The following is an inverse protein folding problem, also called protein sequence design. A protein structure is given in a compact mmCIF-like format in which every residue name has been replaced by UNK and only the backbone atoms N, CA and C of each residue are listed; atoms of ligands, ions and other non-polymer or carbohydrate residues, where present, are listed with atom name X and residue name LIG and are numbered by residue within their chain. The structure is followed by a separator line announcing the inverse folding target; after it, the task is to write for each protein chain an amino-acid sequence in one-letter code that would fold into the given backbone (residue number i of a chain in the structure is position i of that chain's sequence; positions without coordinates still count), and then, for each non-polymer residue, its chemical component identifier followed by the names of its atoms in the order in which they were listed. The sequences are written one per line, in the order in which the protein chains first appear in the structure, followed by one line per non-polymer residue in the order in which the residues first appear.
data_IF_913316059719
#
_entry.id   IF_913316059719
#
_cell.length_a   1.000
_cell.length_b   1.000
_cell.length_c   1.000
_cell.angle_alpha   90.00
_cell.angle_beta   90.00
_cell.angle_gamma   90.00
#
_symmetry.space_group_name_H-M   'P 1'
#
loop_
_entity.id
_entity.type
_entity.pdbx_description
1 polymer ?
#
# COMPACT_ATOMS: atom_id res chain seq x y z
N UNK A 1 -56.50 36.00 12.62
CA UNK A 1 -55.37 36.96 11.86
C UNK A 1 -53.90 36.17 12.21
N UNK A 2 -53.39 35.87 11.57
CA UNK A 2 -51.32 35.69 11.72
C UNK A 2 -50.80 35.11 13.04
N UNK A 3 -50.92 33.53 13.16
CA UNK A 3 -49.46 32.67 13.56
C UNK A 3 -48.43 33.14 12.26
N UNK A 4 -47.56 33.20 12.93
CA UNK A 4 -46.04 33.05 12.16
C UNK A 4 -44.95 33.13 13.34
N UNK A 5 -44.16 31.90 13.35
CA UNK A 5 -43.68 30.79 12.98
C UNK A 5 -42.30 30.86 13.15
N UNK A 6 -42.32 29.67 14.80
CA UNK A 6 -41.25 29.46 15.36
C UNK A 6 -40.69 28.01 14.54
N UNK A 7 -39.99 28.53 13.59
CA UNK A 7 -39.33 27.32 13.34
C UNK A 7 -37.27 27.67 13.24
N UNK A 8 -37.09 27.51 14.43
CA UNK A 8 -35.44 27.25 14.32
C UNK A 8 -35.76 26.10 13.70
N UNK A 9 -34.89 25.88 12.81
CA UNK A 9 -33.96 25.16 12.06
C UNK A 9 -33.15 24.91 12.57
N UNK A 10 -33.03 23.45 13.73
CA UNK A 10 -32.28 22.60 14.08
C UNK A 10 -31.49 22.17 12.60
N UNK A 11 -30.48 23.12 12.66
CA UNK A 11 -29.05 22.21 11.96
C UNK A 11 -28.97 20.68 12.18
N UNK A 12 -29.11 20.06 11.43
CA UNK A 12 -28.55 18.73 11.51
C UNK A 12 -27.41 18.47 11.59
N UNK A 13 -26.53 18.20 12.95
CA UNK A 13 -25.25 17.55 12.58
C UNK A 13 -24.98 16.92 12.26
N UNK A 14 -24.49 16.75 10.97
CA UNK A 14 -24.21 15.68 10.19
C UNK A 14 -23.03 15.53 10.52
N UNK A 15 -22.57 14.30 11.38
CA UNK A 15 -21.77 13.54 11.69
C UNK A 15 -20.97 13.43 10.57
N UNK A 16 -19.61 13.84 10.39
CA UNK A 16 -18.52 13.78 9.39
C UNK A 16 -18.63 12.36 9.29
N UNK A 17 -18.79 11.66 8.19
CA UNK A 17 -18.88 10.65 7.64
C UNK A 17 -17.48 9.56 7.75
N UNK A 18 -16.77 8.95 8.78
CA UNK A 18 -15.86 8.67 9.30
C UNK A 18 -15.10 8.13 7.91
N UNK A 19 -14.06 8.76 7.47
CA UNK A 19 -13.60 8.60 6.11
C UNK A 19 -12.98 6.61 6.44
N UNK A 20 -12.84 6.02 5.65
CA UNK A 20 -12.07 4.85 5.12
C UNK A 20 -11.14 4.42 4.33
N UNK A 21 -10.20 4.12 4.74
CA UNK A 21 -8.58 3.59 4.07
C UNK A 21 -9.47 2.73 3.42
N UNK A 22 -10.30 1.79 3.64
CA UNK A 22 -10.76 0.39 2.49
C UNK A 22 -11.52 1.22 1.29
N UNK A 23 -10.76 0.46 0.16
CA UNK A 23 -11.96 0.21 -0.80
C UNK A 23 -12.63 -1.27 -1.46
N UNK A 24 -13.54 -1.06 -2.47
CA UNK A 24 -13.88 -2.48 -3.22
C UNK A 24 -12.30 -2.42 -4.28
N UNK A 25 -12.15 -3.71 -4.66
CA UNK A 25 -11.07 -4.09 -5.57
C UNK A 25 -11.86 -4.25 -7.00
N UNK A 26 -10.74 -3.64 -8.18
CA UNK A 26 -11.55 -3.88 -9.19
C UNK A 26 -10.23 -4.24 -10.17
N UNK A 27 -10.85 -5.51 -10.57
CA UNK A 27 -9.63 -6.43 -11.87
C UNK A 27 -9.16 -5.32 -12.76
N UNK A 28 -10.51 -4.35 -13.61
CA UNK A 28 -9.51 -3.09 -14.60
C UNK A 28 -8.58 -1.79 -14.09
N UNK A 29 -8.82 -1.88 -12.78
CA UNK A 29 -7.66 -0.92 -12.10
C UNK A 29 -6.61 -1.90 -11.70
N UNK A 30 -6.55 -3.27 -11.62
CA UNK A 30 -5.39 -3.62 -10.95
C UNK A 30 -4.37 -4.00 -12.31
N UNK A 31 -5.17 -4.56 -13.40
CA UNK A 31 -4.95 -4.70 -14.86
C UNK A 31 -3.48 -3.55 -15.19
N UNK A 32 -4.51 -2.16 -15.25
CA UNK A 32 -3.98 -0.98 -15.51
C UNK A 32 -2.97 -0.55 -14.54
N UNK A 33 -2.88 -0.64 -13.08
CA UNK A 33 -1.84 -0.78 -12.42
C UNK A 33 -0.30 -1.79 -12.50
N UNK A 34 -0.45 -2.41 -12.70
CA UNK A 34 0.39 -4.04 -13.18
C UNK A 34 0.96 -3.32 -14.72
N UNK A 35 0.22 -3.15 -15.63
CA UNK A 35 0.58 -2.42 -16.98
C UNK A 35 1.78 -0.77 -16.85
N UNK A 36 1.03 0.11 -15.68
CA UNK A 36 1.50 1.10 -15.72
C UNK A 36 3.27 0.57 -14.93
N UNK A 37 3.03 -0.19 -14.21
CA UNK A 37 4.02 -1.08 -13.36
C UNK A 37 5.20 -1.19 -14.13
N UNK A 38 4.46 -2.17 -15.16
CA UNK A 38 6.02 -2.81 -15.76
C UNK A 38 6.12 -1.95 -17.01
N UNK A 39 5.87 -0.77 -17.12
CA UNK A 39 6.57 0.28 -18.38
C UNK A 39 7.51 1.01 -17.90
N UNK A 40 6.67 1.18 -16.10
CA UNK A 40 8.10 1.92 -15.24
C UNK A 40 8.82 1.48 -15.48
N UNK A 41 9.13 -0.08 -14.38
CA UNK A 41 10.38 -1.16 -15.11
C UNK A 41 11.01 -0.73 -16.06
N UNK A 42 10.41 -1.06 -17.25
CA UNK A 42 11.14 -0.82 -18.53
C UNK A 42 12.06 0.22 -18.77
N UNK A 43 11.46 1.09 -18.19
CA UNK A 43 12.03 2.67 -18.57
C UNK A 43 13.60 2.69 -17.80
N UNK A 44 13.93 1.84 -16.37
CA UNK A 44 14.65 1.81 -15.79
C UNK A 44 15.76 0.89 -16.29
N UNK A 45 14.89 -0.67 -16.23
CA UNK A 45 15.74 -1.49 -16.97
C UNK A 45 14.67 -2.67 -17.85
N UNK A 46 14.73 -2.45 -19.18
CA UNK A 46 13.84 -3.54 -19.91
C UNK A 46 13.87 -4.94 -19.75
N UNK A 47 15.25 -5.71 -19.06
CA UNK A 47 15.24 -7.14 -18.69
C UNK A 47 14.07 -7.01 -17.24
N UNK A 48 13.84 -6.21 -16.33
CA UNK A 48 13.56 -6.38 -15.15
C UNK A 48 12.11 -6.08 -15.27
N UNK A 49 11.61 -5.19 -16.34
CA UNK A 49 10.37 -4.96 -16.89
C UNK A 49 9.51 -6.30 -17.64
N UNK A 50 10.33 -6.81 -18.75
CA UNK A 50 10.11 -8.33 -19.23
C UNK A 50 9.91 -9.57 -18.00
N UNK A 51 10.86 -9.48 -16.97
CA UNK A 51 10.84 -10.46 -15.84
C UNK A 51 9.61 -10.36 -15.42
N UNK A 52 9.16 -9.23 -15.17
CA UNK A 52 7.74 -8.77 -13.77
C UNK A 52 6.52 -9.09 -14.95
N UNK A 53 6.79 -8.66 -16.47
CA UNK A 53 6.08 -9.09 -16.91
C UNK A 53 5.38 -10.80 -17.08
N UNK A 54 6.31 -11.43 -17.48
CA UNK A 54 6.22 -12.95 -17.14
C UNK A 54 5.28 -13.97 -15.61
N UNK A 55 6.00 -12.92 -15.00
CA UNK A 55 5.07 -12.75 -13.38
C UNK A 55 3.51 -12.98 -13.51
N UNK A 56 3.44 -11.20 -14.17
CA UNK A 56 1.92 -11.07 -14.08
C UNK A 56 1.32 -12.33 -14.84
N UNK A 57 1.85 -12.15 -15.65
CA UNK A 57 1.26 -13.34 -16.99
C UNK A 57 0.75 -14.99 -16.32
N UNK A 58 1.65 -15.08 -15.23
CA UNK A 58 1.68 -16.32 -14.55
C UNK A 58 0.59 -16.41 -13.47
N UNK A 59 0.64 -15.36 -12.35
CA UNK A 59 -0.37 -14.92 -11.24
C UNK A 59 -0.34 -13.79 -11.25
N UNK A 60 -2.02 -13.56 -10.05
CA UNK A 60 -1.76 -12.02 -9.30
C UNK A 60 -0.82 -11.70 -9.04
N UNK A 61 0.21 -10.45 -8.97
CA UNK A 61 1.09 -10.92 -7.77
C UNK A 61 0.29 -10.18 -6.57
N UNK A 62 -0.49 -9.52 -6.25
CA UNK A 62 -1.48 -8.97 -5.57
C UNK A 62 -2.13 -10.22 -4.30
N UNK A 63 -2.33 -11.26 -5.19
CA UNK A 63 -2.47 -12.42 -4.68
C UNK A 63 -1.67 -13.10 -3.64
N UNK A 64 -0.53 -13.40 -4.57
CA UNK A 64 0.38 -13.92 -3.93
C UNK A 64 1.07 -13.91 -2.61
N UNK A 65 0.98 -12.16 -2.40
CA UNK A 65 1.54 -11.54 -1.18
C UNK A 65 0.78 -11.52 0.26
N UNK A 66 -0.86 -11.32 -0.66
CA UNK A 66 -2.10 -11.46 0.77
C UNK A 66 -1.97 -12.47 1.83
N UNK A 67 -1.45 -13.61 1.89
CA UNK A 67 -1.19 -14.22 3.10
C UNK A 67 -0.07 -14.06 3.97
N UNK A 68 0.90 -13.00 3.43
CA UNK A 68 1.78 -12.63 4.09
C UNK A 68 1.34 -11.38 5.16
N UNK A 69 0.23 -10.76 4.69
CA UNK A 69 0.06 -9.83 5.22
C UNK A 69 -1.23 -10.02 6.53
N UNK A 70 -2.18 -11.50 5.89
CA UNK A 70 -2.96 -11.95 6.56
C UNK A 70 -2.58 -12.42 7.99
N UNK A 71 -1.22 -13.03 7.83
CA UNK A 71 -0.80 -13.44 9.38
C UNK A 71 -0.56 -12.12 10.27
N UNK A 72 -0.59 -11.11 9.82
CA UNK A 72 -0.41 -9.62 11.09
C UNK A 72 -1.93 -9.09 10.61
N UNK A 73 -3.09 -9.66 10.35
CA UNK A 73 -4.48 -9.01 10.23
C UNK A 73 -4.55 -7.82 9.55
N UNK A 74 -3.62 -7.88 8.32
CA UNK A 74 -3.41 -6.89 7.68
C UNK A 74 -4.15 -7.31 6.21
N UNK A 75 -4.69 -6.35 5.40
CA UNK A 75 -5.21 -6.47 4.07
C UNK A 75 -4.81 -5.54 3.01
N UNK A 76 -4.92 -6.67 1.79
CA UNK A 76 -4.47 -5.81 0.47
C UNK A 76 -5.55 -4.69 -0.44
N UNK A 77 -6.90 -4.65 0.35
CA UNK A 77 -7.80 -4.15 0.07
C UNK A 77 -8.32 -2.64 1.06
N UNK A 78 -6.93 -2.17 1.99
CA UNK A 78 -6.92 -1.20 3.04
C UNK A 78 -5.78 -0.38 2.43
N UNK A 79 -5.86 0.70 2.25
CA UNK A 79 -4.84 1.77 1.74
C UNK A 79 -3.55 1.68 3.26
N UNK A 80 -4.37 1.85 4.43
CA UNK A 80 -3.73 2.13 5.68
C UNK A 80 -2.79 0.79 5.62
N UNK A 81 -3.15 -0.34 5.24
CA UNK A 81 -2.79 -2.12 5.61
C UNK A 81 -1.38 -2.17 5.02
N UNK A 82 -1.89 -1.28 3.55
CA UNK A 82 -0.76 -1.28 2.37
C UNK A 82 0.31 -0.62 2.54
N UNK A 83 0.39 0.64 3.12
CA UNK A 83 1.14 1.46 3.78
C UNK A 83 2.05 0.98 4.71
N UNK A 84 1.37 -0.01 5.67
CA UNK A 84 1.96 -0.39 6.72
C UNK A 84 3.18 -1.44 6.55
N UNK A 85 2.38 -2.17 5.42
CA UNK A 85 3.34 -3.24 4.99
C UNK A 85 4.94 -2.98 4.00
N UNK A 86 4.63 -1.67 3.31
CA UNK A 86 5.37 -0.77 2.55
C UNK A 86 6.64 -0.29 3.96
N UNK A 87 6.23 0.47 4.79
CA UNK A 87 7.28 1.05 5.96
C UNK A 87 7.95 0.47 6.15
N UNK A 88 6.85 -0.67 6.72
CA UNK A 88 8.06 -2.04 7.86
C UNK A 88 8.88 -2.56 7.13
N UNK A 89 8.50 -3.42 5.79
CA UNK A 89 9.34 -3.87 4.63
C UNK A 89 10.46 -2.88 4.31
N UNK A 90 10.22 -1.87 3.94
CA UNK A 90 11.42 -0.91 4.27
C UNK A 90 12.27 -0.58 4.68
N UNK A 91 12.26 -0.20 6.11
CA UNK A 91 12.82 -0.27 7.36
C UNK A 91 13.55 -1.55 7.87
N UNK A 92 13.19 -2.83 7.63
CA UNK A 92 13.62 -4.08 7.96
C UNK A 92 14.48 -4.28 6.78
N UNK A 93 14.32 -4.10 5.19
CA UNK A 93 15.10 -4.23 4.28
C UNK A 93 16.55 -3.24 4.28
N UNK A 94 16.45 -1.85 5.11
CA UNK A 94 17.51 -0.84 4.95
C UNK A 94 18.28 -1.74 6.27
N UNK A 95 17.66 -2.28 7.17
CA UNK A 95 18.49 -2.80 8.23
C UNK A 95 18.94 -4.21 7.98
N UNK A 96 18.65 -4.85 6.75
CA UNK A 96 18.86 -6.19 6.08
C UNK A 96 18.55 -7.24 6.86
N UNK A 97 17.53 -6.87 7.34
CA UNK A 97 16.64 -8.11 8.47
C UNK A 97 15.52 -8.81 7.75
N UNK A 98 15.58 -9.99 8.20
CA UNK A 98 14.87 -10.95 7.48
C UNK A 98 13.77 -11.26 8.38
N UNK A 99 13.72 -11.02 9.58
CA UNK A 99 13.03 -11.25 10.97
C UNK A 99 11.55 -10.91 10.80
N UNK A 100 10.83 -11.86 10.78
CA UNK A 100 9.00 -11.10 11.30
C UNK A 100 9.01 -10.16 12.37
N UNK A 101 8.34 -8.69 12.08
CA UNK A 101 7.93 -7.77 12.59
C UNK A 101 7.07 -8.31 14.19
N UNK A 102 6.95 -7.37 15.20
CA UNK A 102 6.33 -8.12 16.38
C UNK A 102 5.15 -7.39 15.95
N UNK A 103 3.99 -8.13 16.32
CA UNK A 103 2.72 -7.78 16.48
C UNK A 103 2.23 -6.69 16.74
N UNK A 104 2.75 -6.04 17.72
CA UNK A 104 2.51 -4.78 18.34
C UNK A 104 3.44 -3.92 17.66
N UNK A 105 3.95 -3.78 17.01
CA UNK A 105 4.59 -2.69 16.30
C UNK A 105 4.24 -2.53 15.20
N UNK A 106 3.58 -3.71 14.21
CA UNK A 106 2.39 -3.66 13.45
C UNK A 106 0.92 -3.10 13.50
N UNK A 107 0.57 -3.49 14.55
CA UNK A 107 -0.20 -2.87 15.38
C UNK A 107 -0.22 -1.10 15.17
N UNK A 108 0.88 -0.48 15.80
CA UNK A 108 1.13 0.98 15.91
C UNK A 108 1.57 1.57 15.05
N UNK A 109 2.36 0.83 14.00
CA UNK A 109 2.45 1.61 12.75
C UNK A 109 0.96 1.70 11.96
N UNK A 110 0.42 0.78 11.86
CA UNK A 110 -1.18 0.26 10.90
C UNK A 110 -1.89 1.97 11.65
N UNK A 111 -2.00 1.50 13.23
CA UNK A 111 -2.56 2.94 14.07
C UNK A 111 -2.55 4.55 13.60
N UNK A 112 -0.94 4.75 13.51
CA UNK A 112 -0.43 5.53 12.46
C UNK A 112 -0.45 6.07 11.57
N UNK A 113 -0.47 5.22 10.26
CA UNK A 113 -0.87 5.00 8.82
C UNK A 113 -2.51 5.68 8.85
N UNK A 114 -3.35 5.27 9.81
CA UNK A 114 -4.67 5.15 9.33
C UNK A 114 -5.04 6.30 9.58
N UNK A 115 -4.37 7.03 11.01
CA UNK A 115 -4.82 7.94 11.52
C UNK A 115 -4.25 9.16 10.63
N UNK A 116 -2.88 9.51 9.70
CA UNK A 116 -2.24 10.11 9.01
C UNK A 116 -3.26 10.11 7.52
N UNK A 117 -3.71 9.45 7.37
CA UNK A 117 -4.35 9.43 5.91
C UNK A 117 -5.76 9.67 6.11
N UNK A 118 -6.44 9.71 7.27
CA UNK A 118 -7.52 9.93 7.43
C UNK A 118 -7.93 11.22 8.07
N UNK A 119 -6.60 12.03 8.27
CA UNK A 119 -6.45 13.24 8.81
C UNK A 119 -6.43 14.51 7.16
N UNK A 120 -6.10 13.45 6.44
CA UNK A 120 -6.50 14.14 4.74
C UNK A 120 -7.82 14.19 4.29
N UNK A 121 -8.61 15.11 4.26
CA UNK A 121 -9.50 15.74 3.72
C UNK A 121 -9.65 14.61 2.05
N UNK A 122 -8.63 15.36 1.41
CA UNK A 122 -8.87 14.49 -0.22
C UNK A 122 -8.44 13.48 0.06
N UNK A 123 -7.46 12.47 0.55
CA UNK A 123 -7.64 11.34 0.93
C UNK A 123 -9.08 10.78 1.28
N UNK A 124 -9.78 11.03 2.26
CA UNK A 124 -10.80 10.55 2.99
C UNK A 124 -12.00 10.76 1.76
N UNK A 125 -11.91 11.65 0.67
CA UNK A 125 -12.99 11.67 -0.18
C UNK A 125 -12.88 10.91 -1.03
N UNK A 126 -11.29 10.11 -1.10
CA UNK A 126 -11.12 9.92 -2.65
C UNK A 126 -11.64 8.14 -3.10
N UNK A 127 -11.57 8.42 -4.52
CA UNK A 127 -12.13 7.13 -5.03
C UNK A 127 -11.90 5.73 -4.55
N UNK A 128 -12.86 4.41 -4.76
CA UNK A 128 -11.82 3.56 -4.94
C UNK A 128 -11.34 2.90 -5.86
N UNK A 129 -10.86 3.28 -6.79
CA UNK A 129 -10.41 3.27 -8.14
C UNK A 129 -8.50 3.77 -7.50
N UNK A 130 -8.92 5.08 -6.56
CA UNK A 130 -7.87 5.70 -6.31
C UNK A 130 -6.80 5.32 -5.30
N UNK A 131 -7.44 4.85 -4.24
CA UNK A 131 -7.09 3.89 -3.23
C UNK A 131 -6.53 2.45 -3.53
N UNK A 132 -7.47 1.76 -4.35
CA UNK A 132 -6.59 0.72 -4.93
C UNK A 132 -5.28 1.42 -6.00
N UNK A 133 -5.28 1.75 -6.77
CA UNK A 133 -3.78 2.77 -7.41
C UNK A 133 -3.13 2.43 -6.31
N UNK A 134 -3.59 3.71 -5.09
CA UNK A 134 -2.46 3.76 -3.97
C UNK A 134 -1.69 2.55 -3.51
N UNK A 135 -2.90 1.70 -3.05
CA UNK A 135 -2.68 0.40 -2.23
C UNK A 135 -1.34 -0.63 -2.82
N UNK A 136 -1.99 -0.80 -4.51
CA UNK A 136 -1.06 -2.05 -5.04
C UNK A 136 0.35 -1.43 -5.42
N UNK A 137 0.30 0.33 -5.35
CA UNK A 137 1.27 1.05 -6.14
C UNK A 137 2.45 0.22 -4.57
N UNK A 138 2.25 0.37 -3.54
CA UNK A 138 2.75 -0.22 -2.13
C UNK A 138 3.02 -1.74 -2.24
N UNK A 139 2.47 -2.11 -2.63
CA UNK A 139 2.26 -3.72 -2.60
C UNK A 139 3.24 -4.10 -3.80
N UNK A 140 3.46 -3.27 -4.77
CA UNK A 140 4.25 -3.67 -6.02
C UNK A 140 5.95 -3.42 -5.60
N UNK A 141 5.64 -2.11 -4.91
CA UNK A 141 7.65 -1.61 -3.65
C UNK A 141 7.67 -2.70 -3.04
N UNK A 142 7.02 -3.27 -2.24
CA UNK A 142 7.12 -4.19 -0.91
C UNK A 142 7.58 -5.82 -1.81
N UNK A 143 7.37 -5.92 -2.77
CA UNK A 143 7.53 -7.19 -3.86
C UNK A 143 8.91 -6.99 -4.08
N UNK A 144 9.28 -5.55 -4.61
CA UNK A 144 10.37 -5.38 -5.08
C UNK A 144 11.69 -5.44 -3.92
N UNK A 145 11.05 -4.96 -2.73
CA UNK A 145 12.12 -4.91 -1.50
C UNK A 145 12.60 -6.32 -1.47
N UNK A 146 11.51 -7.30 -1.43
CA UNK A 146 11.05 -9.05 -0.52
C UNK A 146 12.27 -9.31 -1.48
N UNK A 147 12.28 -8.79 -3.53
CA UNK A 147 13.31 -9.31 -4.12
C UNK A 147 14.77 -9.41 -3.83
N UNK A 148 14.62 -7.82 -3.43
CA UNK A 148 16.42 -7.38 -3.46
C UNK A 148 17.04 -7.75 -2.55
N UNK A 149 16.32 -7.85 -0.98
CA UNK A 149 17.00 -8.77 -0.18
C UNK A 149 17.18 -10.23 -0.31
N UNK A 150 15.75 -10.54 -0.92
CA UNK A 150 16.00 -12.48 -0.87
C UNK A 150 17.90 -12.69 -1.86
N UNK A 151 17.41 -11.92 -3.08
CA UNK A 151 18.62 -12.13 -4.00
C UNK A 151 19.88 -11.57 -2.97
N UNK A 152 20.03 -11.07 -2.47
CA UNK A 152 20.85 -10.34 -1.54
C UNK A 152 21.74 -11.14 -0.26
N UNK A 153 20.73 -12.44 0.03
CA UNK A 153 20.85 -12.58 1.43
C UNK A 153 21.97 -13.49 1.80
N UNK A 154 22.79 -13.97 0.97
CA UNK A 154 24.39 -14.48 1.28
C UNK A 154 25.66 -13.85 0.74
N UNK A 155 25.14 -12.42 0.26
CA UNK A 155 25.87 -11.57 -0.64
C UNK A 155 26.42 -10.71 -0.38
N UNK A 156 27.43 -10.03 0.43
CA UNK A 156 27.27 -8.85 1.14
C UNK A 156 27.68 -7.66 0.63
N UNK A 157 27.98 -7.44 -0.07
CA UNK A 157 28.09 -6.60 -1.52
C UNK A 157 26.74 -6.04 -1.92
N UNK A 158 26.34 -6.89 -2.60
CA UNK A 158 24.81 -7.14 -2.96
C UNK A 158 23.96 -6.62 -2.09
N UNK A 159 23.64 -6.96 -0.69
CA UNK A 159 23.09 -6.49 0.50
C UNK A 159 23.38 -5.22 0.91
N UNK A 160 24.48 -4.40 0.92
CA UNK A 160 24.31 -3.40 0.93
C UNK A 160 24.11 -2.30 -0.66
N UNK A 161 23.98 -2.74 -1.54
CA UNK A 161 23.23 -2.24 -2.67
C UNK A 161 22.09 -2.15 -3.04
N UNK A 162 21.27 -3.52 -2.16
CA UNK A 162 19.87 -3.82 -1.62
C UNK A 162 19.69 -2.53 -0.80
N UNK A 163 19.90 -2.48 -0.14
CA UNK A 163 20.00 -1.41 1.26
C UNK A 163 19.74 0.04 0.49
N UNK A 164 20.72 0.23 -0.38
CA UNK A 164 20.78 1.86 -0.90
C UNK A 164 19.98 1.69 -2.04
N UNK A 165 19.77 0.61 -2.27
CA UNK A 165 18.28 1.00 -3.57
C UNK A 165 16.97 1.17 -2.43
N UNK A 166 16.48 0.04 -1.59
CA UNK A 166 15.49 0.42 -0.62
C UNK A 166 15.29 2.00 0.15
N UNK A 167 16.46 2.39 0.39
CA UNK A 167 16.70 3.91 0.93
C UNK A 167 16.13 5.05 -0.25
N UNK A 168 16.51 4.84 -1.67
CA UNK A 168 16.23 5.61 -2.53
C UNK A 168 14.52 5.44 -2.85
N UNK A 169 13.88 3.97 -2.51
CA UNK A 169 12.35 4.24 -2.69
C UNK A 169 12.35 2.99 -3.90
N UNK A 170 13.11 2.28 -4.05
CA UNK A 170 13.14 0.93 -5.26
C UNK A 170 12.13 0.42 -6.18
#
# INVERSE_FOLDING_TARGET
MNGSSSARLRSKNSTPSRGTTRFRSSAAVRQRNLQQFVAQLRRISPEDGARFQQVITKSDPIATIAPGLKRFSLRTDDVADTATTYLISSWYGVRGSTQDPPQNYVNGVRAQMRSAMLAVPSFAASSDATKQHMAESLLLQVMVNEALITAARNKPSQMAQAKQSIKQGA
#
